data_IF_482467760661
#
_entry.id   IF_482467760661
#
_cell.length_a   1.000
_cell.length_b   1.000
_cell.length_c   1.000
_cell.angle_alpha   90.00
_cell.angle_beta   90.00
_cell.angle_gamma   90.00
#
_symmetry.space_group_name_H-M   'P 1'
#
loop_
_entity.id
_entity.type
_entity.pdbx_description
1 polymer ?
#
# COMPACT_ATOMS: atom_id res chain seq x y z
N UNK A 1 -27.49 39.10 -2.76
CA UNK A 1 -26.35 39.03 -2.98
C UNK A 1 -26.13 38.20 -4.14
N UNK A 2 -24.94 39.10 -5.17
CA UNK A 2 -24.71 38.60 -6.59
C UNK A 2 -24.11 37.33 -6.45
N UNK A 3 -25.10 36.92 -8.13
CA UNK A 3 -24.32 35.84 -8.76
C UNK A 3 -22.62 35.61 -8.98
N UNK A 4 -21.83 36.67 -9.40
CA UNK A 4 -20.61 36.95 -9.31
C UNK A 4 -20.05 36.52 -7.77
N UNK A 5 -20.31 36.65 -6.50
CA UNK A 5 -20.01 36.07 -5.42
C UNK A 5 -19.96 34.68 -5.21
N UNK A 6 -21.25 34.19 -5.14
CA UNK A 6 -21.28 33.12 -5.39
C UNK A 6 -20.54 31.65 -6.31
N UNK A 7 -19.95 32.49 -7.31
CA UNK A 7 -19.18 32.07 -8.42
C UNK A 7 -17.58 31.60 -8.02
N UNK A 8 -17.78 33.16 -7.49
CA UNK A 8 -16.48 33.11 -6.97
C UNK A 8 -15.95 32.28 -5.57
N UNK A 9 -16.81 32.40 -4.99
CA UNK A 9 -16.72 31.45 -3.61
C UNK A 9 -16.73 29.44 -4.49
N UNK A 10 -17.43 29.00 -5.15
CA UNK A 10 -17.55 27.90 -5.55
C UNK A 10 -16.33 27.54 -6.55
N UNK A 11 -15.68 28.40 -7.30
CA UNK A 11 -14.35 28.67 -7.71
C UNK A 11 -13.36 27.91 -6.80
N UNK A 12 -13.13 29.16 -5.86
CA UNK A 12 -12.28 29.23 -4.86
C UNK A 12 -12.28 27.25 -3.60
N UNK A 13 -13.54 27.01 -3.94
CA UNK A 13 -13.82 25.45 -2.98
C UNK A 13 -13.66 24.64 -4.02
N UNK A 14 -13.69 24.60 -5.29
CA UNK A 14 -13.34 23.78 -6.32
C UNK A 14 -11.94 23.54 -6.82
N UNK A 15 -10.77 24.46 -6.61
CA UNK A 15 -9.55 24.35 -6.66
C UNK A 15 -9.02 23.88 -5.57
N UNK A 16 -9.30 24.87 -4.09
CA UNK A 16 -8.72 24.01 -3.04
C UNK A 16 -9.28 22.42 -2.89
N UNK A 17 -10.29 21.85 -3.35
CA UNK A 17 -10.88 20.25 -3.29
C UNK A 17 -9.76 19.63 -4.42
N UNK A 18 -9.21 20.23 -5.55
CA UNK A 18 -8.76 20.23 -6.67
C UNK A 18 -7.26 19.57 -5.74
N UNK A 19 -6.60 20.82 -4.93
CA UNK A 19 -5.13 20.61 -4.27
C UNK A 19 -5.43 19.47 -3.32
N UNK A 20 -6.17 19.51 -2.40
CA UNK A 20 -6.28 18.55 -1.35
C UNK A 20 -6.67 17.28 -2.03
N UNK A 21 -7.28 17.01 -3.12
CA UNK A 21 -6.83 15.80 -4.10
C UNK A 21 -5.97 15.41 -4.72
N UNK A 22 -5.15 16.23 -5.03
CA UNK A 22 -3.91 16.11 -5.35
C UNK A 22 -2.60 15.88 -4.39
N UNK A 23 -2.62 16.89 -3.33
CA UNK A 23 -2.17 16.15 -2.32
C UNK A 23 -2.33 14.83 -1.70
N UNK A 24 -3.49 14.49 -1.56
CA UNK A 24 -4.10 13.04 -0.81
C UNK A 24 -3.48 12.07 -1.97
N UNK A 25 -4.06 12.15 -3.36
CA UNK A 25 -2.88 11.10 -4.24
C UNK A 25 -1.60 11.57 -4.25
N UNK A 26 -0.71 12.42 -3.98
CA UNK A 26 0.69 12.01 -3.67
C UNK A 26 1.08 11.56 -2.57
N UNK A 27 0.67 11.74 -1.06
CA UNK A 27 0.25 11.13 -0.11
C UNK A 27 0.14 9.71 0.32
N UNK A 28 -0.80 9.27 -0.45
CA UNK A 28 -1.53 7.86 -0.12
C UNK A 28 -0.87 7.21 -0.54
N UNK A 29 0.30 6.71 -1.21
CA UNK A 29 1.28 5.47 -1.44
C UNK A 29 2.15 5.60 -0.68
N UNK A 30 2.79 6.51 0.23
CA UNK A 30 3.28 6.58 1.65
C UNK A 30 2.59 5.95 2.81
N UNK A 31 1.75 6.81 2.80
CA UNK A 31 1.21 6.34 3.47
C UNK A 31 -0.10 4.51 4.23
N UNK A 32 0.02 4.16 2.95
CA UNK A 32 -0.26 2.65 2.19
C UNK A 32 0.85 1.62 2.66
N UNK A 33 2.22 1.99 2.34
CA UNK A 33 3.22 1.65 2.45
C UNK A 33 3.70 1.39 3.91
N UNK A 34 2.96 2.48 4.79
CA UNK A 34 3.76 2.44 6.39
C UNK A 34 2.66 1.72 6.85
N UNK A 35 1.23 1.56 7.06
CA UNK A 35 0.30 0.91 7.32
C UNK A 35 0.55 -0.80 7.09
N UNK A 36 1.09 -1.20 5.59
CA UNK A 36 1.61 -2.55 5.41
C UNK A 36 2.76 -2.97 6.29
N UNK A 37 3.58 -1.85 6.51
CA UNK A 37 5.12 -2.09 6.68
C UNK A 37 4.71 -2.57 8.47
N UNK A 38 3.47 -1.68 9.06
CA UNK A 38 3.05 -1.79 10.84
C UNK A 38 2.74 -3.04 10.99
N UNK A 39 1.35 -3.15 9.87
CA UNK A 39 1.01 -4.54 9.92
C UNK A 39 1.62 -5.91 9.62
N UNK A 40 2.60 -5.62 8.80
CA UNK A 40 3.78 -7.08 8.82
C UNK A 40 4.55 -7.11 10.25
N UNK A 41 5.08 -6.23 10.57
CA UNK A 41 5.73 -6.26 12.01
C UNK A 41 4.91 -6.87 13.44
N UNK A 42 3.42 -6.61 13.12
CA UNK A 42 2.71 -6.76 14.15
C UNK A 42 1.95 -8.43 14.05
N UNK A 43 1.82 -9.12 12.93
CA UNK A 43 1.68 -10.04 12.59
C UNK A 43 2.70 -11.23 12.22
N UNK A 44 4.42 -10.53 12.37
CA UNK A 44 5.22 -11.23 11.83
C UNK A 44 5.38 -12.24 12.88
N UNK A 45 6.44 -13.76 12.73
CA UNK A 45 6.71 -14.41 13.56
C UNK A 45 7.58 -13.91 14.88
N UNK A 46 7.69 -14.25 15.75
CA UNK A 46 8.25 -13.67 16.93
C UNK A 46 9.86 -13.40 16.94
N UNK A 47 10.50 -14.41 15.41
CA UNK A 47 12.27 -15.03 15.14
C UNK A 47 12.55 -13.70 14.53
N UNK A 48 11.44 -13.09 13.60
CA UNK A 48 11.51 -12.18 12.32
C UNK A 48 12.06 -10.91 13.24
N UNK A 49 12.87 -10.31 13.05
CA UNK A 49 13.21 -8.78 13.79
C UNK A 49 12.89 -7.79 12.61
N UNK A 50 11.88 -6.76 13.05
CA UNK A 50 11.47 -5.76 12.20
C UNK A 50 12.24 -5.14 11.03
N UNK A 51 13.97 -5.15 11.18
CA UNK A 51 14.98 -4.58 10.33
C UNK A 51 14.68 -5.39 9.17
N UNK A 52 14.59 -6.53 9.49
CA UNK A 52 14.31 -7.84 7.91
C UNK A 52 12.78 -7.60 7.10
N UNK A 53 12.17 -7.20 8.25
CA UNK A 53 10.61 -7.09 7.77
C UNK A 53 11.34 -6.10 6.50
N UNK A 54 11.40 -4.70 7.23
CA UNK A 54 11.63 -3.40 6.35
C UNK A 54 12.12 -3.61 4.99
N UNK A 55 13.59 -4.30 5.10
CA UNK A 55 14.29 -4.59 4.22
C UNK A 55 13.85 -5.26 2.97
N UNK A 56 13.02 -6.48 3.33
CA UNK A 56 12.19 -7.22 2.42
C UNK A 56 11.25 -6.31 1.74
N UNK A 57 11.01 -5.58 2.51
CA UNK A 57 9.40 -4.84 1.71
C UNK A 57 10.42 -3.69 0.87
N UNK A 58 11.39 -3.26 1.10
CA UNK A 58 11.99 -2.15 0.11
C UNK A 58 12.87 -3.24 -0.87
N UNK A 59 12.63 -3.93 -0.83
CA UNK A 59 13.51 -5.11 -1.94
C UNK A 59 12.52 -5.43 -2.55
N UNK A 60 11.17 -5.51 -2.46
CA UNK A 60 10.11 -6.02 -2.90
C UNK A 60 9.68 -5.09 -3.63
N UNK A 61 9.50 -3.50 -3.15
CA UNK A 61 9.41 -2.67 -3.88
C UNK A 61 10.11 -1.76 -5.04
N UNK A 62 11.31 -2.09 -4.64
CA UNK A 62 12.48 -1.63 -5.41
C UNK A 62 12.33 -1.92 -7.12
N UNK A 63 11.72 -4.05 -6.99
CA UNK A 63 11.88 -4.72 -8.19
C UNK A 63 10.94 -4.11 -9.13
N UNK A 64 10.04 -3.23 -7.91
CA UNK A 64 8.17 -3.21 -9.22
C UNK A 64 9.19 -1.78 -10.28
N UNK A 65 8.41 -2.03 -10.98
CA UNK A 65 8.81 -1.60 -12.45
C UNK A 65 8.53 0.31 -12.19
N UNK A 66 7.62 0.54 -11.37
CA UNK A 66 6.93 1.75 -11.76
C UNK A 66 5.83 1.93 -10.17
N UNK A 67 5.59 3.00 -9.91
CA UNK A 67 4.90 3.16 -9.06
C UNK A 67 3.06 2.62 -8.61
N UNK A 68 2.30 2.90 -9.88
CA UNK A 68 1.53 1.38 -9.71
C UNK A 68 1.65 0.28 -9.60
N UNK A 69 2.69 -0.46 -9.98
CA UNK A 69 2.92 -1.57 -9.67
C UNK A 69 3.34 -1.74 -8.24
N UNK A 70 4.22 -0.64 -7.61
CA UNK A 70 4.27 -0.99 -6.49
C UNK A 70 3.11 -0.73 -5.33
N UNK A 71 2.52 0.50 -6.04
CA UNK A 71 1.06 0.27 -4.78
C UNK A 71 0.22 -1.08 -4.80
N UNK A 72 -0.01 -1.89 -6.21
CA UNK A 72 -0.50 -3.25 -6.53
C UNK A 72 0.03 -4.00 -5.39
N UNK A 73 1.03 -4.26 -5.44
CA UNK A 73 1.96 -4.77 -4.72
C UNK A 73 2.07 -4.25 -3.25
N UNK A 74 1.72 -3.40 -2.85
CA UNK A 74 1.48 -3.24 -1.51
C UNK A 74 -0.18 -3.91 -0.65
N UNK A 75 -0.88 -3.33 -1.70
CA UNK A 75 -2.65 -3.83 -1.81
C UNK A 75 -2.56 -5.24 -1.69
N UNK A 76 -2.03 -6.01 -2.36
CA UNK A 76 -1.66 -7.49 -2.18
C UNK A 76 -1.58 -7.82 -1.24
N UNK A 77 -0.56 -7.24 -0.81
CA UNK A 77 0.55 -7.86 0.68
C UNK A 77 -1.06 -7.06 1.86
N UNK A 78 -1.59 -5.93 1.78
CA UNK A 78 -2.57 -5.78 2.71
C UNK A 78 -3.42 -6.71 2.41
N UNK A 79 -4.09 -7.11 1.68
CA UNK A 79 -5.13 -7.99 1.49
C UNK A 79 -4.84 -9.82 1.99
N UNK A 80 -3.20 -9.94 2.15
CA UNK A 80 -2.96 -11.72 2.24
C UNK A 80 -3.14 -11.24 3.62
N UNK A 81 -2.71 -10.17 4.55
CA UNK A 81 -2.30 -9.83 6.05
C UNK A 81 -4.03 -9.47 6.12
N UNK A 82 -4.93 -8.94 5.71
CA UNK A 82 -6.23 -8.74 6.47
C UNK A 82 -6.90 -10.10 7.13
N UNK A 83 -6.11 -11.26 6.46
CA UNK A 83 -7.00 -12.21 6.76
C UNK A 83 -6.32 -13.31 7.95
N UNK A 84 -5.34 -13.07 8.09
CA UNK A 84 -4.50 -13.10 8.60
C UNK A 84 -3.94 -12.36 10.09
N UNK A 85 -4.46 -13.68 11.63
CA UNK A 85 -3.93 -12.40 12.72
C UNK A 85 -2.40 -12.86 12.95
N UNK A 86 -2.02 -14.23 13.27
CA UNK A 86 -0.29 -14.55 13.00
C UNK A 86 0.30 -14.76 12.30
N UNK A 87 1.64 -14.50 11.09
CA UNK A 87 1.78 -15.49 10.09
C UNK A 87 2.32 -16.63 10.84
N UNK A 88 2.42 -17.48 9.90
CA UNK A 88 3.07 -18.96 10.31
C UNK A 88 4.14 -18.43 9.33
N UNK A 89 5.61 -19.28 9.66
CA UNK A 89 6.82 -19.69 8.62
C UNK A 89 5.91 -19.69 7.21
N UNK A 90 5.19 -21.12 7.09
CA UNK A 90 4.52 -20.93 5.72
C UNK A 90 4.22 -19.71 4.96
N UNK A 91 3.38 -19.29 5.47
CA UNK A 91 2.89 -18.18 5.22
C UNK A 91 3.59 -17.00 5.19
N UNK A 92 4.79 -16.63 6.03
CA UNK A 92 5.72 -16.18 6.16
C UNK A 92 6.11 -15.69 4.84
N UNK A 93 6.80 -16.73 4.31
CA UNK A 93 7.40 -17.39 2.77
C UNK A 93 6.83 -17.28 1.76
N UNK A 94 5.07 -17.30 1.67
CA UNK A 94 4.34 -17.39 0.65
C UNK A 94 4.59 -15.42 0.52
N UNK A 95 4.07 -14.62 1.49
CA UNK A 95 4.26 -13.34 1.28
C UNK A 95 5.45 -12.63 -0.01
N UNK A 96 6.44 -13.46 -0.09
CA UNK A 96 7.12 -12.61 -0.65
C UNK A 96 7.72 -13.64 -2.14
N UNK A 97 7.32 -13.05 -3.66
CA UNK A 97 6.83 -13.95 -4.37
C UNK A 97 8.63 -13.31 -4.56
N UNK A 98 8.65 -14.85 -4.90
CA UNK A 98 10.50 -15.41 -5.61
C UNK A 98 10.24 -14.86 -7.45
N UNK A 99 11.51 -14.36 -7.38
CA UNK A 99 11.60 -13.40 -8.79
C UNK A 99 11.13 -14.06 -10.24
N UNK A 100 10.75 -14.81 -10.16
CA UNK A 100 10.08 -15.63 -11.31
C UNK A 100 8.56 -16.18 -11.58
N UNK A 101 8.54 -16.07 -12.37
CA UNK A 101 6.84 -16.42 -12.98
C UNK A 101 5.28 -15.65 -12.37
N UNK A 102 4.63 -14.90 -13.59
CA UNK A 102 3.29 -14.02 -13.96
C UNK A 102 2.28 -14.79 -13.83
N UNK A 103 2.02 -15.74 -13.34
CA UNK A 103 1.02 -16.24 -12.68
C UNK A 103 0.21 -16.32 -11.67
N UNK A 104 -0.43 -15.44 -10.85
CA UNK A 104 -1.21 -15.57 -9.57
C UNK A 104 -1.74 -17.10 -9.25
N UNK A 105 -1.36 -17.69 -8.58
CA UNK A 105 -1.86 -19.34 -8.08
C UNK A 105 -3.07 -18.66 -7.36
N UNK A 106 -4.07 -19.17 -8.63
CA UNK A 106 -5.34 -19.17 -8.50
C UNK A 106 -5.66 -20.03 -7.15
N UNK A 107 -5.99 -19.89 -5.43
CA UNK A 107 -6.09 -21.25 -4.78
C UNK A 107 -7.16 -22.25 -5.29
N UNK A 108 -7.09 -23.53 -5.38
CA UNK A 108 -8.04 -24.26 -5.52
C UNK A 108 -8.13 -25.08 -4.35
N UNK A 109 -9.26 -24.64 -4.22
CA UNK A 109 -10.32 -25.11 -2.96
C UNK A 109 -10.09 -25.14 -1.29
#
# INVERSE_FOLDING_TARGET
>A
MTLRRRSLVMVGFLAFAAAAYGIARRSAPAMVRHVVEQSLIQKAPADVGEESIRRRLDELLRAAPNEEARMRTLLRISQDLEKVQELTRDEWARLWPQPESGDPPGIRH
#
